data_IF_296708317696
#
_entry.id   IF_296708317696
#
_cell.length_a   1.000
_cell.length_b   1.000
_cell.length_c   1.000
_cell.angle_alpha   90.00
_cell.angle_beta   90.00
_cell.angle_gamma   90.00
#
_symmetry.space_group_name_H-M   'P 1'
#
loop_
_entity.id
_entity.type
_entity.pdbx_description
1 polymer ?
2 polymer ?
3 polymer ?
4 polymer ?
5 non-polymer ?
6 non-polymer ?
7 non-polymer ?
8 non-polymer ?
9 non-polymer ?
10 non-polymer ?
11 water ?
#
loop_
_entity_poly.entity_id
_entity_poly.type
_entity_poly.pdbx_seq_one_letter_code
_entity_poly.pdbx_strand_id
2 'polydeoxyribonucleotide' '(DC)(DG)(DG)(DC)(DA)(DT)(DA)(DC)(DG)' ?
3 'polydeoxyribonucleotide' '(DC)(DG)(DT)(DA)' ?
4 'polydeoxyribonucleotide' '(DG)(DC)(DC)(DG)' ?
#
# COMPACT_ATOMS: atom_id res chain seq x y z
N UNK A 11 8.86 14.82 22.00
CA UNK A 11 8.95 13.37 22.10
C UNK A 11 8.38 12.65 20.89
N UNK A 12 7.86 13.42 19.92
CA UNK A 12 7.33 12.85 18.68
C UNK A 12 8.05 13.41 17.44
N UNK A 13 8.90 12.61 16.80
CA UNK A 13 9.61 13.10 15.61
C UNK A 13 8.65 13.38 14.43
N UNK A 14 9.08 14.23 13.50
CA UNK A 14 8.17 14.69 12.46
C UNK A 14 7.96 13.68 11.34
N UNK A 15 8.93 12.78 11.12
CA UNK A 15 8.82 11.77 10.04
C UNK A 15 8.30 10.45 10.61
N UNK A 16 7.41 9.78 9.87
CA UNK A 16 6.83 8.54 10.35
C UNK A 16 7.87 7.44 10.48
N UNK A 17 8.94 7.51 9.71
CA UNK A 17 9.99 6.49 9.76
C UNK A 17 10.89 6.60 10.98
N UNK A 18 10.68 7.64 11.77
CA UNK A 18 11.47 7.89 12.97
C UNK A 18 10.78 7.39 14.22
N UNK A 19 9.65 6.75 14.08
CA UNK A 19 8.93 6.26 15.25
C UNK A 19 8.23 4.94 14.94
N UNK A 20 8.11 4.07 15.95
CA UNK A 20 7.36 2.82 15.77
C UNK A 20 5.88 3.14 15.58
N UNK A 21 5.27 2.49 14.59
CA UNK A 21 3.81 2.58 14.46
C UNK A 21 3.21 1.19 14.40
N UNK A 22 2.53 0.78 15.46
CA UNK A 22 2.03 -0.58 15.47
C UNK A 22 0.76 -0.66 14.65
N UNK A 23 0.33 -1.89 14.40
CA UNK A 23 -0.83 -2.11 13.55
C UNK A 23 -2.10 -1.67 14.25
N UNK A 24 -2.24 -2.06 15.50
CA UNK A 24 -3.41 -1.63 16.28
C UNK A 24 -2.91 -0.65 17.35
N UNK A 25 -3.77 0.29 17.71
CA UNK A 25 -3.32 1.40 18.54
C UNK A 25 -4.44 1.96 19.41
N UNK A 26 -4.25 3.18 19.89
CA UNK A 26 -5.15 3.76 20.92
C UNK A 26 -5.95 4.95 20.46
N UNK A 27 -5.94 5.19 19.16
CA UNK A 27 -6.65 6.36 18.62
C UNK A 27 -7.34 6.08 17.29
N UNK A 28 -7.88 4.88 17.20
CA UNK A 28 -8.44 4.37 15.95
C UNK A 28 -9.48 5.28 15.32
N UNK A 29 -10.47 5.70 16.12
CA UNK A 29 -11.53 6.54 15.59
C UNK A 29 -11.02 7.87 15.07
N UNK A 30 -10.08 8.47 15.81
CA UNK A 30 -9.51 9.76 15.41
C UNK A 30 -8.71 9.62 14.10
N UNK A 31 -7.88 8.59 14.01
CA UNK A 31 -7.08 8.40 12.80
C UNK A 31 -7.98 8.11 11.61
N UNK A 32 -9.03 7.33 11.81
CA UNK A 32 -9.93 7.00 10.69
C UNK A 32 -10.60 8.27 10.13
N UNK A 33 -10.97 9.20 11.01
CA UNK A 33 -11.61 10.44 10.60
C UNK A 33 -10.66 11.29 9.76
N UNK A 34 -9.43 11.44 10.22
CA UNK A 34 -8.45 12.19 9.45
C UNK A 34 -8.14 11.53 8.11
N UNK A 35 -8.14 10.20 8.08
CA UNK A 35 -7.90 9.50 6.82
C UNK A 35 -9.04 9.65 5.81
N UNK A 36 -10.26 9.87 6.29
CA UNK A 36 -11.34 10.21 5.38
C UNK A 36 -11.02 11.53 4.67
N UNK A 37 -10.57 12.51 5.45
CA UNK A 37 -10.27 13.82 4.87
C UNK A 37 -9.08 13.71 3.93
N UNK A 38 -8.11 12.88 4.28
CA UNK A 38 -6.93 12.65 3.41
C UNK A 38 -7.39 12.09 2.09
N UNK A 39 -8.22 11.05 2.16
CA UNK A 39 -8.74 10.39 0.97
C UNK A 39 -9.51 11.40 0.08
N UNK A 40 -10.34 12.24 0.69
CA UNK A 40 -11.11 13.22 -0.09
C UNK A 40 -10.22 14.26 -0.74
N UNK A 41 -9.14 14.65 -0.05
CA UNK A 41 -8.17 15.56 -0.63
C UNK A 41 -7.57 14.93 -1.89
N UNK A 42 -7.22 13.65 -1.77
CA UNK A 42 -6.73 12.92 -2.93
C UNK A 42 -7.70 12.90 -4.08
N UNK A 43 -8.99 12.74 -3.79
CA UNK A 43 -10.00 12.72 -4.85
C UNK A 43 -10.08 14.05 -5.57
N UNK A 44 -9.71 15.13 -4.89
CA UNK A 44 -9.73 16.44 -5.52
C UNK A 44 -8.36 16.87 -6.07
N UNK A 45 -7.40 15.95 -6.10
CA UNK A 45 -6.10 16.25 -6.66
C UNK A 45 -5.17 17.05 -5.75
N UNK A 46 -5.52 17.15 -4.47
CA UNK A 46 -4.67 17.92 -3.55
C UNK A 46 -3.76 17.00 -2.76
N UNK A 47 -2.64 16.62 -3.38
CA UNK A 47 -1.63 15.74 -2.73
C UNK A 47 -1.09 16.26 -1.42
N UNK A 48 -0.87 17.56 -1.34
CA UNK A 48 -0.25 18.12 -0.13
C UNK A 48 -1.17 17.98 1.07
N UNK A 49 -2.44 18.30 0.87
CA UNK A 49 -3.42 18.16 1.94
C UNK A 49 -3.59 16.69 2.31
N UNK A 50 -3.60 15.82 1.31
CA UNK A 50 -3.71 14.37 1.54
C UNK A 50 -2.58 13.95 2.46
N UNK A 51 -1.37 14.40 2.13
CA UNK A 51 -0.20 14.06 2.94
C UNK A 51 -0.30 14.55 4.37
N UNK A 52 -0.73 15.79 4.55
CA UNK A 52 -0.83 16.31 5.91
C UNK A 52 -1.82 15.53 6.75
N UNK A 53 -3.00 15.26 6.20
CA UNK A 53 -4.01 14.50 6.92
C UNK A 53 -3.53 13.06 7.19
N UNK A 54 -2.85 12.44 6.23
CA UNK A 54 -2.26 11.11 6.48
C UNK A 54 -1.21 11.14 7.56
N UNK A 55 -0.33 12.15 7.54
CA UNK A 55 0.71 12.28 8.56
C UNK A 55 0.12 12.53 9.94
N UNK A 56 -0.90 13.38 10.02
CA UNK A 56 -1.54 13.67 11.29
C UNK A 56 -2.20 12.40 11.84
N UNK A 57 -2.90 11.68 10.97
CA UNK A 57 -3.49 10.42 11.36
C UNK A 57 -2.41 9.48 11.91
N UNK A 58 -1.26 9.44 11.22
CA UNK A 58 -0.21 8.50 11.56
C UNK A 58 0.41 8.83 12.92
N UNK A 59 0.55 10.11 13.19
CA UNK A 59 1.06 10.56 14.50
C UNK A 59 0.19 9.99 15.63
N UNK A 60 -1.12 10.06 15.44
CA UNK A 60 -2.02 9.48 16.45
C UNK A 60 -1.86 7.97 16.64
N UNK A 61 -1.58 7.24 15.55
CA UNK A 61 -1.37 5.81 15.65
C UNK A 61 -0.11 5.49 16.47
N UNK A 62 0.83 6.42 16.46
CA UNK A 62 2.10 6.22 17.15
C UNK A 62 2.06 6.59 18.63
N UNK A 63 0.97 7.20 19.07
CA UNK A 63 0.86 7.61 20.48
C UNK A 63 0.66 6.43 21.40
N UNK A 64 1.12 6.55 22.67
CA UNK A 64 1.09 5.41 23.59
C UNK A 64 -0.24 5.24 24.33
N UNK A 65 -1.17 6.18 24.16
CA UNK A 65 -2.46 6.09 24.84
C UNK A 65 -3.48 6.97 24.12
N UNK A 66 -4.78 6.92 24.51
CA UNK A 66 -5.76 7.72 23.78
C UNK A 66 -5.59 9.22 23.99
N UNK A 67 -5.86 9.98 22.93
CA UNK A 67 -6.02 11.42 23.12
C UNK A 67 -7.41 11.67 23.72
N UNK A 68 -7.45 12.34 24.88
CA UNK A 68 -8.73 12.60 25.54
C UNK A 68 -9.03 14.09 25.62
N UNK A 69 -8.01 14.91 25.50
CA UNK A 69 -8.21 16.35 25.58
C UNK A 69 -7.38 17.04 24.52
N UNK A 70 -7.87 18.18 24.05
CA UNK A 70 -7.22 18.93 22.98
C UNK A 70 -5.79 19.33 23.30
N UNK A 71 -5.51 19.60 24.57
CA UNK A 71 -4.16 20.06 24.95
C UNK A 71 -3.08 19.01 24.65
N UNK A 72 -3.48 17.74 24.57
CA UNK A 72 -2.53 16.67 24.26
C UNK A 72 -2.02 16.72 22.81
N UNK A 73 -2.64 17.56 21.97
CA UNK A 73 -2.17 17.76 20.59
C UNK A 73 -1.04 18.79 20.48
N UNK A 74 -0.91 19.61 21.52
CA UNK A 74 0.13 20.64 21.56
C UNK A 74 1.51 20.06 21.34
N UNK A 75 2.26 20.67 20.42
CA UNK A 75 3.59 20.19 20.14
C UNK A 75 3.68 18.92 19.29
N UNK A 76 2.54 18.33 18.91
CA UNK A 76 2.59 17.17 18.00
C UNK A 76 2.76 17.67 16.57
N UNK A 77 3.67 17.05 15.83
CA UNK A 77 3.86 17.48 14.45
C UNK A 77 2.62 17.17 13.59
N UNK A 78 2.36 18.03 12.61
CA UNK A 78 1.28 17.89 11.63
C UNK A 78 -0.11 18.20 12.14
N UNK A 79 -0.21 18.70 13.37
CA UNK A 79 -1.48 19.18 13.88
C UNK A 79 -1.55 20.69 13.95
N UNK A 80 -2.19 21.28 12.96
CA UNK A 80 -2.41 22.72 12.95
C UNK A 80 -3.88 22.99 13.22
N UNK A 81 -4.36 24.12 12.71
CA UNK A 81 -5.73 24.52 13.01
C UNK A 81 -6.76 23.52 12.50
N UNK A 82 -6.57 23.02 11.28
CA UNK A 82 -7.58 22.15 10.67
C UNK A 82 -7.67 20.77 11.36
N UNK A 83 -6.55 20.04 11.46
CA UNK A 83 -6.59 18.71 12.06
C UNK A 83 -6.95 18.76 13.53
N UNK A 84 -6.52 19.82 14.20
CA UNK A 84 -6.87 19.97 15.62
C UNK A 84 -8.35 20.19 15.80
N UNK A 85 -8.97 20.93 14.88
CA UNK A 85 -10.40 21.19 14.96
C UNK A 85 -11.19 19.91 14.72
N UNK A 86 -10.72 19.08 13.79
CA UNK A 86 -11.34 17.79 13.58
C UNK A 86 -11.33 16.94 14.86
N UNK A 87 -10.18 16.86 15.51
CA UNK A 87 -10.06 16.08 16.73
C UNK A 87 -10.92 16.67 17.85
N UNK A 88 -10.94 18.00 17.94
CA UNK A 88 -11.73 18.69 18.97
C UNK A 88 -13.21 18.33 18.87
N UNK A 89 -13.76 18.32 17.66
CA UNK A 89 -15.18 18.02 17.47
C UNK A 89 -15.49 16.56 17.77
N UNK A 90 -14.59 15.66 17.40
CA UNK A 90 -14.77 14.25 17.74
C UNK A 90 -14.74 14.05 19.25
N UNK A 91 -13.81 14.72 19.92
CA UNK A 91 -13.69 14.64 21.39
C UNK A 91 -14.92 15.20 22.09
N UNK A 92 -15.44 16.31 21.58
CA UNK A 92 -16.60 17.00 22.14
C UNK A 92 -17.96 16.38 21.79
N UNK A 93 -18.11 15.86 20.58
CA UNK A 93 -19.42 15.42 20.08
C UNK A 93 -19.48 14.01 19.54
N UNK A 94 -18.33 13.36 19.41
CA UNK A 94 -18.27 12.00 18.90
C UNK A 94 -18.35 11.97 17.39
N UNK A 95 -18.44 13.15 16.78
CA UNK A 95 -18.64 13.28 15.35
C UNK A 95 -18.02 14.60 14.88
N UNK A 96 -17.43 14.60 13.68
CA UNK A 96 -16.90 15.81 13.06
C UNK A 96 -17.75 16.15 11.83
N UNK A 97 -18.36 17.33 11.84
CA UNK A 97 -19.34 17.67 10.81
C UNK A 97 -18.72 17.59 9.42
N UNK A 98 -17.50 18.09 9.29
CA UNK A 98 -16.85 18.11 7.98
C UNK A 98 -16.69 16.68 7.46
N UNK A 99 -16.25 15.78 8.35
CA UNK A 99 -16.05 14.38 7.99
C UNK A 99 -17.34 13.70 7.56
N UNK A 100 -18.43 13.96 8.30
CA UNK A 100 -19.72 13.35 7.98
C UNK A 100 -20.22 13.87 6.65
N UNK A 101 -20.02 15.16 6.43
CA UNK A 101 -20.44 15.78 5.18
C UNK A 101 -19.69 15.13 4.01
N UNK A 102 -18.39 14.91 4.17
CA UNK A 102 -17.65 14.19 3.14
C UNK A 102 -18.21 12.79 2.92
N UNK A 103 -18.37 12.03 4.01
CA UNK A 103 -18.84 10.65 3.91
C UNK A 103 -20.13 10.50 3.11
N UNK A 104 -21.06 11.43 3.31
CA UNK A 104 -22.34 11.29 2.62
C UNK A 104 -22.42 12.01 1.27
N UNK A 105 -21.36 12.70 0.88
CA UNK A 105 -21.40 13.40 -0.40
C UNK A 105 -21.40 12.43 -1.57
N UNK A 106 -22.04 12.82 -2.66
CA UNK A 106 -22.13 11.94 -3.79
C UNK A 106 -20.77 11.83 -4.45
N UNK A 107 -20.05 12.94 -4.49
CA UNK A 107 -18.70 13.00 -5.00
C UNK A 107 -17.76 12.01 -4.29
N UNK A 108 -17.72 12.06 -2.96
CA UNK A 108 -16.84 11.14 -2.23
C UNK A 108 -17.23 9.69 -2.49
N UNK A 109 -18.50 9.38 -2.35
CA UNK A 109 -18.97 8.00 -2.47
C UNK A 109 -18.69 7.41 -3.84
N UNK A 110 -18.84 8.23 -4.88
CA UNK A 110 -18.64 7.76 -6.24
C UNK A 110 -17.16 7.64 -6.64
N UNK A 111 -16.37 8.63 -6.27
CA UNK A 111 -14.91 8.55 -6.47
C UNK A 111 -14.35 7.36 -5.70
N UNK A 112 -14.86 7.11 -4.49
CA UNK A 112 -14.42 5.93 -3.75
C UNK A 112 -14.77 4.65 -4.49
N UNK A 113 -16.03 4.53 -4.91
CA UNK A 113 -16.47 3.36 -5.63
C UNK A 113 -15.66 3.16 -6.91
N UNK A 114 -15.43 4.23 -7.65
CA UNK A 114 -14.75 4.09 -8.95
C UNK A 114 -13.25 3.76 -8.78
N UNK A 115 -12.57 4.49 -7.90
CA UNK A 115 -11.15 4.26 -7.71
C UNK A 115 -10.82 2.88 -7.12
N UNK A 116 -11.81 2.24 -6.48
CA UNK A 116 -11.66 0.88 -5.96
C UNK A 116 -11.52 -0.14 -7.07
N UNK A 117 -11.97 0.21 -8.27
CA UNK A 117 -11.90 -0.73 -9.38
C UNK A 117 -10.44 -0.83 -9.82
N UNK A 118 -9.96 -2.06 -9.97
CA UNK A 118 -8.64 -2.31 -10.53
C UNK A 118 -8.57 -1.83 -11.99
N UNK A 119 -7.68 -0.87 -12.28
CA UNK A 119 -7.59 -0.26 -13.59
C UNK A 119 -8.11 1.18 -13.65
N UNK A 120 -8.72 1.64 -12.55
CA UNK A 120 -9.26 2.98 -12.47
C UNK A 120 -8.58 3.81 -11.39
N UNK A 121 -8.02 4.96 -11.76
CA UNK A 121 -7.37 5.80 -10.77
C UNK A 121 -8.19 7.04 -10.57
N UNK A 122 -7.67 8.00 -9.80
CA UNK A 122 -8.39 9.24 -9.54
C UNK A 122 -8.78 9.97 -10.83
N UNK A 123 -7.84 10.10 -11.75
CA UNK A 123 -8.10 10.85 -12.98
C UNK A 123 -9.22 10.24 -13.80
N UNK A 124 -9.24 8.92 -13.94
CA UNK A 124 -10.31 8.26 -14.69
C UNK A 124 -11.67 8.38 -13.96
N UNK A 125 -11.68 8.07 -12.67
CA UNK A 125 -12.90 8.20 -11.85
C UNK A 125 -13.52 9.59 -11.98
N UNK A 126 -12.66 10.61 -11.89
CA UNK A 126 -13.08 12.00 -11.97
C UNK A 126 -13.70 12.34 -13.32
N UNK A 127 -13.10 11.84 -14.40
CA UNK A 127 -13.64 12.09 -15.72
C UNK A 127 -15.01 11.47 -15.85
N UNK A 128 -15.13 10.21 -15.47
CA UNK A 128 -16.41 9.51 -15.42
C UNK A 128 -17.43 10.26 -14.55
N UNK A 129 -17.00 10.72 -13.39
CA UNK A 129 -17.89 11.50 -12.52
C UNK A 129 -18.43 12.74 -13.25
N UNK A 130 -17.53 13.47 -13.91
CA UNK A 130 -17.93 14.64 -14.67
C UNK A 130 -18.87 14.28 -15.83
N UNK A 131 -18.73 13.07 -16.37
CA UNK A 131 -19.61 12.62 -17.44
C UNK A 131 -20.99 12.20 -16.94
N UNK A 132 -21.17 12.20 -15.62
CA UNK A 132 -22.45 11.85 -15.05
C UNK A 132 -22.56 10.41 -14.56
N UNK A 133 -21.51 9.62 -14.71
CA UNK A 133 -21.58 8.23 -14.30
C UNK A 133 -21.52 8.16 -12.77
N UNK A 134 -22.25 7.23 -12.18
CA UNK A 134 -22.35 7.17 -10.73
C UNK A 134 -22.20 5.74 -10.16
N UNK A 135 -22.55 4.73 -10.94
CA UNK A 135 -22.61 3.36 -10.40
C UNK A 135 -21.83 2.36 -11.25
N UNK A 136 -21.58 1.16 -10.69
CA UNK A 136 -20.86 0.14 -11.45
C UNK A 136 -21.69 -0.28 -12.65
N UNK A 137 -22.99 -0.35 -12.47
CA UNK A 137 -23.87 -0.64 -13.60
C UNK A 137 -23.77 0.40 -14.72
N UNK A 138 -23.58 1.67 -14.36
CA UNK A 138 -23.37 2.69 -15.39
C UNK A 138 -22.16 2.35 -16.26
N UNK A 139 -21.12 1.79 -15.65
CA UNK A 139 -19.91 1.50 -16.37
C UNK A 139 -20.07 0.27 -17.24
N UNK A 140 -20.77 -0.72 -16.70
CA UNK A 140 -21.02 -1.95 -17.43
C UNK A 140 -21.82 -1.70 -18.71
N UNK A 141 -22.81 -0.81 -18.65
CA UNK A 141 -23.66 -0.48 -19.82
C UNK A 141 -22.91 0.16 -20.98
N UNK A 142 -21.77 0.78 -20.69
CA UNK A 142 -20.97 1.40 -21.74
C UNK A 142 -19.55 0.83 -21.76
N UNK A 143 -19.40 -0.47 -22.08
CA UNK A 143 -18.12 -1.16 -21.96
C UNK A 143 -17.15 -0.76 -23.07
N UNK A 144 -17.62 0.11 -23.96
CA UNK A 144 -16.78 0.65 -25.02
C UNK A 144 -15.73 1.58 -24.41
N UNK A 145 -16.08 2.22 -23.31
CA UNK A 145 -15.19 3.17 -22.68
C UNK A 145 -14.18 2.53 -21.72
N UNK A 146 -14.07 1.21 -21.72
CA UNK A 146 -13.24 0.53 -20.71
C UNK A 146 -12.03 -0.15 -21.32
N UNK A 147 -10.88 -0.05 -20.65
CA UNK A 147 -9.72 -0.79 -21.06
C UNK A 147 -9.92 -2.26 -20.66
N UNK A 148 -9.12 -3.17 -21.24
CA UNK A 148 -9.18 -4.58 -20.89
C UNK A 148 -8.91 -4.76 -19.40
N UNK A 149 -7.98 -3.98 -18.87
CA UNK A 149 -7.69 -4.03 -17.44
C UNK A 149 -8.93 -3.67 -16.62
N UNK A 150 -9.58 -2.57 -16.98
CA UNK A 150 -10.78 -2.13 -16.29
C UNK A 150 -11.93 -3.12 -16.44
N UNK A 151 -12.01 -3.79 -17.58
CA UNK A 151 -13.08 -4.78 -17.76
C UNK A 151 -12.87 -5.90 -16.76
N UNK A 152 -11.63 -6.35 -16.63
CA UNK A 152 -11.32 -7.37 -15.65
C UNK A 152 -11.57 -6.87 -14.24
N UNK A 153 -11.18 -5.64 -13.95
CA UNK A 153 -11.39 -5.09 -12.63
C UNK A 153 -12.87 -5.04 -12.27
N UNK A 154 -13.68 -4.69 -13.27
CA UNK A 154 -15.11 -4.55 -13.07
C UNK A 154 -15.81 -5.91 -12.93
N UNK A 155 -15.48 -6.85 -13.81
CA UNK A 155 -16.02 -8.21 -13.69
C UNK A 155 -15.72 -8.82 -12.35
N UNK A 156 -14.49 -8.63 -11.87
CA UNK A 156 -14.06 -9.26 -10.64
C UNK A 156 -14.25 -8.42 -9.40
N UNK A 157 -14.87 -7.26 -9.57
CA UNK A 157 -14.96 -6.26 -8.48
C UNK A 157 -15.52 -6.82 -7.18
N UNK A 158 -16.57 -7.63 -7.27
CA UNK A 158 -17.19 -8.15 -6.05
C UNK A 158 -16.22 -9.01 -5.25
N UNK A 159 -15.59 -9.98 -5.90
CA UNK A 159 -14.61 -10.81 -5.20
C UNK A 159 -13.44 -9.97 -4.70
N UNK A 160 -13.00 -9.01 -5.50
CA UNK A 160 -11.84 -8.21 -5.11
C UNK A 160 -12.16 -7.27 -3.93
N UNK A 161 -13.43 -7.07 -3.65
CA UNK A 161 -13.83 -6.23 -2.52
C UNK A 161 -13.91 -7.02 -1.23
N UNK A 162 -13.72 -8.34 -1.31
CA UNK A 162 -13.70 -9.19 -0.13
C UNK A 162 -12.26 -9.28 0.39
N UNK A 163 -12.06 -9.12 1.69
CA UNK A 163 -10.68 -9.16 2.24
C UNK A 163 -10.02 -10.49 1.97
N UNK A 164 -8.76 -10.47 1.55
CA UNK A 164 -7.96 -11.68 1.54
C UNK A 164 -7.57 -11.99 2.98
N UNK A 165 -7.66 -13.26 3.37
CA UNK A 165 -7.39 -13.64 4.75
C UNK A 165 -5.99 -14.21 4.88
N UNK A 166 -5.37 -14.01 6.04
CA UNK A 166 -4.02 -14.49 6.25
C UNK A 166 -4.06 -15.98 6.10
N UNK A 167 -5.21 -16.55 6.43
CA UNK A 167 -5.31 -17.99 6.39
C UNK A 167 -5.40 -18.51 4.96
N UNK A 168 -5.58 -17.60 3.99
CA UNK A 168 -5.57 -17.93 2.54
C UNK A 168 -4.16 -17.93 1.99
N UNK A 169 -3.28 -17.20 2.68
CA UNK A 169 -2.03 -16.75 2.07
C UNK A 169 -1.07 -17.91 1.88
N UNK A 170 -1.01 -18.80 2.86
CA UNK A 170 -0.08 -19.93 2.78
C UNK A 170 -0.35 -20.82 1.57
N UNK A 171 -1.62 -21.06 1.27
CA UNK A 171 -1.97 -21.87 0.10
C UNK A 171 -1.50 -21.21 -1.19
N UNK A 172 -1.73 -19.90 -1.32
CA UNK A 172 -1.27 -19.17 -2.50
C UNK A 172 0.25 -19.18 -2.61
N UNK A 173 0.94 -18.98 -1.49
CA UNK A 173 2.41 -18.95 -1.54
C UNK A 173 2.95 -20.27 -2.04
N UNK A 174 2.33 -21.37 -1.60
CA UNK A 174 2.81 -22.69 -2.03
C UNK A 174 2.68 -22.86 -3.53
N UNK A 175 1.56 -22.39 -4.04
CA UNK A 175 1.29 -22.49 -5.46
C UNK A 175 2.28 -21.64 -6.27
N UNK A 176 2.59 -20.45 -5.77
CA UNK A 176 3.59 -19.58 -6.42
C UNK A 176 5.00 -20.21 -6.35
N UNK A 177 5.34 -20.76 -5.19
CA UNK A 177 6.63 -21.38 -5.03
C UNK A 177 6.82 -22.54 -6.01
N UNK A 178 5.75 -23.29 -6.26
CA UNK A 178 5.85 -24.43 -7.18
C UNK A 178 6.18 -23.94 -8.59
N UNK A 179 5.45 -22.94 -9.08
CA UNK A 179 5.73 -22.38 -10.40
C UNK A 179 7.11 -21.73 -10.45
N UNK A 180 7.47 -21.00 -9.40
CA UNK A 180 8.79 -20.37 -9.31
C UNK A 180 9.93 -21.43 -9.33
N UNK A 181 9.74 -22.53 -8.62
CA UNK A 181 10.75 -23.59 -8.54
C UNK A 181 11.02 -24.26 -9.87
N UNK A 182 9.99 -24.40 -10.69
CA UNK A 182 10.14 -24.93 -12.03
C UNK A 182 10.76 -23.90 -12.94
N UNK A 183 10.36 -22.65 -12.77
CA UNK A 183 10.89 -21.58 -13.61
C UNK A 183 12.38 -21.38 -13.40
N UNK A 184 12.82 -21.52 -12.15
CA UNK A 184 14.23 -21.31 -11.82
C UNK A 184 14.52 -21.96 -10.48
N UNK A 185 15.04 -23.19 -10.51
CA UNK A 185 15.35 -23.86 -9.25
C UNK A 185 16.23 -23.02 -8.33
N UNK A 186 15.85 -22.94 -7.07
CA UNK A 186 16.64 -22.19 -6.13
C UNK A 186 16.09 -20.79 -5.90
N UNK A 187 15.18 -20.35 -6.75
CA UNK A 187 14.56 -19.03 -6.59
C UNK A 187 13.65 -19.08 -5.38
N UNK A 188 13.55 -17.97 -4.65
CA UNK A 188 12.75 -17.96 -3.41
C UNK A 188 11.56 -17.01 -3.51
N UNK A 189 10.57 -17.24 -2.67
CA UNK A 189 9.41 -16.39 -2.65
C UNK A 189 9.29 -15.86 -1.26
N UNK A 190 9.14 -14.53 -1.11
CA UNK A 190 9.02 -13.94 0.22
C UNK A 190 7.71 -13.16 0.31
N UNK A 191 6.93 -13.41 1.34
CA UNK A 191 5.68 -12.69 1.54
C UNK A 191 6.03 -11.26 1.98
N UNK A 192 5.46 -10.27 1.30
CA UNK A 192 5.73 -8.88 1.65
C UNK A 192 4.40 -8.16 1.90
N UNK A 193 4.35 -6.87 1.59
CA UNK A 193 3.11 -6.11 1.72
C UNK A 193 2.53 -6.10 3.14
N UNK A 194 1.23 -5.84 3.25
CA UNK A 194 0.58 -5.69 4.54
C UNK A 194 0.69 -6.92 5.44
N UNK A 195 0.62 -8.13 4.85
CA UNK A 195 0.70 -9.33 5.67
C UNK A 195 2.04 -9.46 6.38
N UNK A 196 3.10 -8.99 5.75
CA UNK A 196 4.40 -9.00 6.45
C UNK A 196 4.43 -8.03 7.65
N UNK A 197 3.62 -6.97 7.59
CA UNK A 197 3.53 -6.03 8.72
C UNK A 197 2.60 -6.55 9.81
N UNK A 198 2.08 -7.76 9.63
CA UNK A 198 1.21 -8.38 10.64
C UNK A 198 -0.29 -8.26 10.40
N UNK A 199 -0.68 -7.69 9.27
CA UNK A 199 -2.11 -7.56 8.99
C UNK A 199 -2.75 -8.94 8.90
N UNK A 200 -3.98 -9.05 9.39
CA UNK A 200 -4.71 -10.32 9.30
C UNK A 200 -5.56 -10.40 8.03
N UNK A 201 -5.74 -9.26 7.36
CA UNK A 201 -6.47 -9.20 6.11
C UNK A 201 -5.72 -8.30 5.14
N UNK A 202 -6.09 -8.36 3.86
CA UNK A 202 -5.44 -7.54 2.86
C UNK A 202 -6.29 -7.35 1.64
N UNK A 203 -5.95 -6.36 0.85
CA UNK A 203 -6.63 -6.16 -0.43
C UNK A 203 -6.03 -7.10 -1.50
N UNK A 204 -4.84 -7.61 -1.22
CA UNK A 204 -4.12 -8.46 -2.18
C UNK A 204 -3.05 -9.26 -1.44
N UNK A 205 -2.28 -10.05 -2.16
CA UNK A 205 -1.09 -10.66 -1.58
C UNK A 205 0.11 -10.22 -2.41
N UNK A 206 1.17 -9.76 -1.75
CA UNK A 206 2.38 -9.28 -2.42
C UNK A 206 3.56 -10.23 -2.19
N UNK A 207 4.17 -10.70 -3.27
CA UNK A 207 5.29 -11.64 -3.14
C UNK A 207 6.53 -11.06 -3.81
N UNK A 208 7.68 -11.16 -3.15
CA UNK A 208 8.94 -10.72 -3.73
C UNK A 208 9.78 -11.96 -4.06
N UNK A 209 10.30 -12.02 -5.27
CA UNK A 209 10.99 -13.22 -5.75
C UNK A 209 12.43 -12.85 -6.06
N UNK A 210 13.37 -13.71 -5.67
CA UNK A 210 14.77 -13.47 -6.01
C UNK A 210 15.48 -14.81 -6.14
N UNK A 211 16.80 -14.77 -6.38
CA UNK A 211 17.60 -16.00 -6.46
C UNK A 211 18.96 -15.66 -5.85
N UNK A 212 19.55 -16.59 -5.06
CA UNK A 212 20.80 -16.26 -4.34
C UNK A 212 22.01 -15.97 -5.24
N UNK A 213 21.96 -16.36 -6.51
CA UNK A 213 23.05 -16.07 -7.43
C UNK A 213 22.70 -14.87 -8.30
N UNK A 214 23.37 -13.74 -8.02
CA UNK A 214 23.14 -12.50 -8.76
C UNK A 214 23.11 -12.72 -10.27
N UNK A 215 22.05 -12.25 -10.91
CA UNK A 215 21.91 -12.38 -12.35
C UNK A 215 21.00 -13.54 -12.79
N UNK A 216 20.88 -14.58 -11.97
CA UNK A 216 20.08 -15.73 -12.37
C UNK A 216 18.60 -15.36 -12.47
N UNK A 217 18.22 -14.24 -11.85
CA UNK A 217 16.81 -13.90 -11.80
C UNK A 217 16.39 -13.13 -13.03
N UNK A 218 17.35 -12.71 -13.86
CA UNK A 218 17.01 -12.02 -15.11
C UNK A 218 16.03 -12.87 -15.95
N UNK A 219 14.98 -12.25 -16.47
CA UNK A 219 14.01 -12.94 -17.31
C UNK A 219 13.07 -13.91 -16.62
N UNK A 220 13.04 -13.88 -15.29
CA UNK A 220 12.33 -14.88 -14.51
C UNK A 220 10.81 -14.73 -14.51
N UNK A 221 10.33 -13.49 -14.39
CA UNK A 221 8.90 -13.28 -14.21
C UNK A 221 8.02 -13.80 -15.35
N UNK A 222 8.41 -13.57 -16.62
CA UNK A 222 7.59 -14.17 -17.69
C UNK A 222 7.49 -15.68 -17.58
N UNK A 223 8.57 -16.33 -17.15
CA UNK A 223 8.59 -17.79 -17.01
C UNK A 223 7.66 -18.24 -15.89
N UNK A 224 7.64 -17.47 -14.81
CA UNK A 224 6.74 -17.75 -13.71
C UNK A 224 5.30 -17.55 -14.20
N UNK A 225 5.05 -16.44 -14.89
CA UNK A 225 3.67 -16.15 -15.27
C UNK A 225 3.15 -17.20 -16.24
N UNK A 226 4.01 -17.67 -17.15
CA UNK A 226 3.58 -18.67 -18.13
C UNK A 226 3.21 -19.98 -17.43
N UNK A 227 3.97 -20.35 -16.41
CA UNK A 227 3.68 -21.56 -15.67
C UNK A 227 2.38 -21.44 -14.87
N UNK A 228 2.18 -20.29 -14.24
CA UNK A 228 0.96 -20.07 -13.48
C UNK A 228 -0.24 -20.10 -14.41
N UNK A 229 -0.10 -19.48 -15.58
CA UNK A 229 -1.22 -19.43 -16.52
C UNK A 229 -1.50 -20.84 -17.05
N UNK A 230 -0.44 -21.62 -17.29
CA UNK A 230 -0.61 -23.01 -17.73
C UNK A 230 -1.35 -23.88 -16.72
N UNK A 231 -1.15 -23.60 -15.44
CA UNK A 231 -1.87 -24.32 -14.40
C UNK A 231 -3.32 -23.85 -14.21
N UNK A 232 -3.76 -22.88 -15.01
CA UNK A 232 -5.15 -22.43 -14.94
C UNK A 232 -5.47 -21.48 -13.77
N UNK A 233 -4.43 -20.91 -13.17
CA UNK A 233 -4.59 -20.11 -11.94
C UNK A 233 -4.75 -18.62 -12.17
N UNK A 234 -4.48 -18.16 -13.39
CA UNK A 234 -4.48 -16.74 -13.65
C UNK A 234 -5.77 -16.33 -14.36
N UNK A 235 -6.57 -15.50 -13.72
CA UNK A 235 -7.81 -15.02 -14.30
C UNK A 235 -7.50 -13.79 -15.10
N UNK A 236 -6.45 -13.07 -14.72
CA UNK A 236 -6.06 -11.88 -15.44
C UNK A 236 -4.60 -11.55 -15.19
N UNK A 237 -3.87 -11.22 -16.25
CA UNK A 237 -2.62 -10.46 -16.09
C UNK A 237 -2.33 -9.73 -17.39
N UNK A 238 -1.41 -8.79 -17.39
CA UNK A 238 -1.16 -8.12 -18.66
C UNK A 238 0.03 -8.68 -19.42
N UNK A 258 9.56 -8.52 -21.62
CA UNK A 258 10.41 -8.52 -20.43
C UNK A 258 9.80 -7.62 -19.38
N UNK A 259 9.65 -8.13 -18.15
CA UNK A 259 9.07 -7.34 -17.08
C UNK A 259 9.47 -7.89 -15.72
N UNK A 260 9.26 -7.08 -14.68
CA UNK A 260 9.72 -7.42 -13.34
C UNK A 260 8.67 -7.23 -12.25
N UNK A 261 7.52 -6.65 -12.62
CA UNK A 261 6.38 -6.57 -11.69
C UNK A 261 5.16 -7.08 -12.43
N UNK A 262 4.35 -7.90 -11.77
CA UNK A 262 3.11 -8.38 -12.39
C UNK A 262 1.94 -8.14 -11.43
N UNK A 263 0.87 -7.52 -11.92
CA UNK A 263 -0.32 -7.29 -11.07
C UNK A 263 -1.40 -8.21 -11.62
N UNK A 264 -1.68 -9.29 -10.92
CA UNK A 264 -2.58 -10.24 -11.54
C UNK A 264 -3.76 -10.56 -10.65
N UNK A 265 -4.70 -11.29 -11.22
CA UNK A 265 -5.87 -11.76 -10.51
C UNK A 265 -5.80 -13.27 -10.61
N UNK A 266 -5.82 -13.90 -9.44
CA UNK A 266 -5.56 -15.32 -9.27
C UNK A 266 -6.86 -16.00 -8.88
N UNK A 267 -6.98 -17.25 -9.27
CA UNK A 267 -8.07 -18.11 -8.85
C UNK A 267 -7.69 -18.80 -7.54
N UNK A 268 -8.38 -18.49 -6.45
CA UNK A 268 -8.09 -19.07 -5.16
C UNK A 268 -9.19 -20.03 -4.73
N UNK A 269 -8.83 -21.30 -4.44
CA UNK A 269 -9.84 -22.30 -4.05
C UNK A 269 -10.61 -21.91 -2.80
N UNK A 270 -11.91 -22.21 -2.82
CA UNK A 270 -12.81 -22.02 -1.70
C UNK A 270 -13.61 -23.32 -1.62
N UNK A 271 -14.28 -23.57 -0.48
CA UNK A 271 -15.11 -24.79 -0.39
C UNK A 271 -16.14 -24.91 -1.53
N UNK A 272 -15.96 -25.92 -2.37
CA UNK A 272 -16.87 -26.19 -3.47
C UNK A 272 -16.80 -25.22 -4.65
N UNK A 273 -15.83 -24.31 -4.60
CA UNK A 273 -15.76 -23.25 -5.60
C UNK A 273 -14.40 -22.53 -5.50
N UNK A 274 -14.38 -21.23 -5.82
CA UNK A 274 -13.14 -20.45 -5.75
C UNK A 274 -13.50 -18.97 -5.70
N UNK A 275 -12.51 -18.13 -5.44
CA UNK A 275 -12.72 -16.70 -5.57
C UNK A 275 -11.51 -16.04 -6.22
N UNK A 276 -11.75 -14.90 -6.84
CA UNK A 276 -10.70 -14.13 -7.49
C UNK A 276 -9.99 -13.32 -6.42
N UNK A 277 -8.66 -13.33 -6.46
CA UNK A 277 -7.84 -12.58 -5.50
C UNK A 277 -6.75 -11.82 -6.27
N UNK A 278 -6.44 -10.60 -5.85
CA UNK A 278 -5.34 -9.85 -6.45
C UNK A 278 -4.03 -10.35 -5.84
N UNK A 279 -3.05 -10.57 -6.71
CA UNK A 279 -1.73 -11.03 -6.29
C UNK A 279 -0.70 -10.24 -7.08
N UNK A 280 0.27 -9.65 -6.38
CA UNK A 280 1.37 -8.94 -7.02
C UNK A 280 2.65 -9.74 -6.90
N UNK A 281 3.41 -9.82 -7.99
CA UNK A 281 4.68 -10.52 -7.99
C UNK A 281 5.71 -9.53 -8.43
N UNK A 282 6.86 -9.53 -7.75
CA UNK A 282 7.95 -8.67 -8.17
C UNK A 282 9.24 -9.45 -8.05
N UNK A 283 10.12 -9.27 -9.02
CA UNK A 283 11.42 -9.93 -9.02
C UNK A 283 12.49 -8.86 -8.78
N UNK A 284 13.47 -9.17 -7.94
CA UNK A 284 14.63 -8.32 -7.76
C UNK A 284 15.89 -9.19 -7.76
N UNK A 285 17.02 -8.64 -8.25
CA UNK A 285 18.28 -9.36 -8.02
C UNK A 285 18.62 -9.38 -6.51
N UNK A 286 19.38 -10.37 -6.07
CA UNK A 286 19.67 -10.49 -4.65
C UNK A 286 20.40 -9.25 -4.07
N UNK A 287 21.21 -8.59 -4.88
CA UNK A 287 21.87 -7.34 -4.46
C UNK A 287 20.87 -6.26 -4.07
N UNK A 288 19.71 -6.25 -4.74
CA UNK A 288 18.70 -5.24 -4.47
C UNK A 288 17.62 -5.74 -3.53
N UNK A 289 17.66 -7.01 -3.15
CA UNK A 289 16.58 -7.60 -2.38
C UNK A 289 16.19 -6.84 -1.10
N UNK A 290 17.19 -6.38 -0.30
CA UNK A 290 16.84 -5.62 0.91
C UNK A 290 16.03 -4.35 0.60
N UNK A 291 16.41 -3.67 -0.47
CA UNK A 291 15.70 -2.45 -0.85
C UNK A 291 14.31 -2.78 -1.33
N UNK A 292 14.18 -3.89 -2.06
CA UNK A 292 12.88 -4.23 -2.62
C UNK A 292 11.96 -4.72 -1.50
N UNK A 293 12.53 -5.51 -0.60
CA UNK A 293 11.80 -5.97 0.57
C UNK A 293 11.31 -4.79 1.42
N UNK A 294 12.19 -3.83 1.63
CA UNK A 294 11.81 -2.65 2.45
C UNK A 294 10.68 -1.87 1.77
N UNK A 295 10.83 -1.64 0.47
CA UNK A 295 9.82 -0.90 -0.27
C UNK A 295 8.49 -1.63 -0.32
N UNK A 296 8.51 -2.91 -0.68
CA UNK A 296 7.28 -3.66 -0.82
C UNK A 296 6.61 -4.02 0.47
N UNK A 297 7.33 -3.89 1.59
CA UNK A 297 6.72 -4.20 2.89
C UNK A 297 5.92 -3.00 3.44
N UNK A 298 6.27 -1.79 3.02
CA UNK A 298 5.43 -0.64 3.33
C UNK A 298 5.55 -0.19 4.79
N UNK A 299 4.53 0.46 5.36
CA UNK A 299 3.32 0.87 4.65
C UNK A 299 3.63 1.90 3.55
N UNK A 300 2.62 2.21 2.74
CA UNK A 300 2.82 3.18 1.67
C UNK A 300 3.29 4.51 2.30
N UNK A 301 2.60 4.97 3.32
CA UNK A 301 3.01 6.23 3.94
C UNK A 301 4.42 6.09 4.54
N UNK A 302 4.71 4.97 5.19
CA UNK A 302 6.05 4.76 5.76
C UNK A 302 7.15 4.92 4.70
N UNK A 303 6.92 4.35 3.52
CA UNK A 303 7.93 4.39 2.45
C UNK A 303 8.12 5.80 1.88
N UNK A 304 7.02 6.51 1.68
CA UNK A 304 7.08 7.91 1.24
C UNK A 304 7.84 8.76 2.26
N UNK A 305 7.56 8.56 3.54
CA UNK A 305 8.25 9.31 4.59
C UNK A 305 9.72 8.91 4.68
N UNK A 306 10.00 7.62 4.55
CA UNK A 306 11.38 7.16 4.54
C UNK A 306 12.17 7.72 3.38
N UNK A 307 11.57 7.74 2.20
CA UNK A 307 12.24 8.33 1.05
C UNK A 307 12.42 9.85 1.19
N UNK A 308 11.41 10.50 1.73
CA UNK A 308 11.47 11.95 1.97
C UNK A 308 12.56 12.24 2.98
N UNK A 309 12.62 11.43 4.02
CA UNK A 309 13.66 11.58 5.06
C UNK A 309 15.07 11.43 4.50
N UNK A 310 15.27 10.34 3.76
CA UNK A 310 16.53 10.05 3.10
C UNK A 310 17.02 11.24 2.28
N UNK A 311 16.17 11.73 1.38
CA UNK A 311 16.53 12.83 0.50
C UNK A 311 16.72 14.16 1.25
N UNK A 312 15.73 14.55 2.05
CA UNK A 312 15.76 15.87 2.68
C UNK A 312 16.70 15.97 3.88
N UNK A 313 16.83 14.89 4.66
CA UNK A 313 17.66 14.95 5.86
C UNK A 313 19.05 14.40 5.63
N UNK A 314 19.22 13.46 4.70
CA UNK A 314 20.48 12.74 4.60
C UNK A 314 21.13 13.00 3.25
N UNK A 315 20.40 13.65 2.37
CA UNK A 315 20.88 13.89 1.01
C UNK A 315 21.11 12.63 0.19
N UNK A 316 20.41 11.55 0.52
CA UNK A 316 20.53 10.27 -0.19
C UNK A 316 19.23 9.91 -0.91
N UNK A 317 19.35 9.29 -2.08
CA UNK A 317 18.16 9.01 -2.88
C UNK A 317 17.79 7.53 -2.76
N UNK A 318 16.61 7.25 -2.22
CA UNK A 318 16.20 5.89 -1.91
C UNK A 318 15.09 5.44 -2.85
N UNK A 319 15.17 4.20 -3.33
CA UNK A 319 14.04 3.59 -3.98
C UNK A 319 14.05 2.09 -3.74
N UNK A 320 13.19 1.35 -4.44
CA UNK A 320 13.12 -0.11 -4.19
C UNK A 320 14.27 -0.88 -4.81
N UNK A 321 15.19 -0.16 -5.46
CA UNK A 321 16.35 -0.78 -6.10
C UNK A 321 17.65 -0.48 -5.35
N UNK A 322 17.67 0.58 -4.56
CA UNK A 322 18.95 0.95 -3.95
C UNK A 322 18.92 2.32 -3.29
N UNK A 323 20.08 2.74 -2.80
CA UNK A 323 20.18 3.99 -2.07
C UNK A 323 21.41 4.68 -2.63
N UNK A 324 21.22 5.85 -3.24
CA UNK A 324 22.26 6.51 -4.01
C UNK A 324 22.78 7.78 -3.34
N UNK A 325 24.10 7.90 -3.25
CA UNK A 325 24.77 9.13 -2.82
C UNK A 325 25.09 9.93 -4.07
N UNK A 326 24.36 11.02 -4.30
CA UNK A 326 24.44 11.79 -5.54
C UNK A 326 25.71 12.66 -5.60
N UNK A 327 26.46 12.72 -4.51
CA UNK A 327 27.71 13.48 -4.50
C UNK A 327 28.92 12.60 -4.78
N UNK A 328 28.98 11.43 -4.17
CA UNK A 328 29.97 10.43 -4.52
C UNK A 328 29.59 9.65 -5.77
N UNK A 329 28.36 9.81 -6.24
CA UNK A 329 27.82 9.00 -7.34
C UNK A 329 28.02 7.51 -7.07
N UNK A 330 27.69 7.08 -5.85
CA UNK A 330 27.83 5.67 -5.46
C UNK A 330 26.54 5.12 -4.85
N UNK A 331 26.31 3.84 -5.04
CA UNK A 331 25.19 3.11 -4.43
C UNK A 331 25.65 2.39 -3.17
N UNK A 332 24.84 2.44 -2.12
CA UNK A 332 25.13 1.70 -0.91
C UNK A 332 24.84 0.22 -1.13
N UNK A 333 25.71 -0.66 -0.67
CA UNK A 333 25.41 -2.08 -0.73
C UNK A 333 24.68 -2.40 0.55
N UNK A 334 23.65 -3.22 0.48
CA UNK A 334 22.98 -3.56 1.72
C UNK A 334 22.75 -5.03 1.68
N UNK A 335 22.97 -5.69 2.81
CA UNK A 335 22.73 -7.13 2.88
C UNK A 335 21.44 -7.43 3.63
N UNK A 336 20.84 -6.38 4.21
CA UNK A 336 19.65 -6.55 5.03
C UNK A 336 18.90 -5.23 5.14
N UNK A 337 17.65 -5.29 5.59
CA UNK A 337 16.94 -4.07 5.92
C UNK A 337 17.65 -3.34 7.05
N UNK A 338 18.18 -4.11 8.00
CA UNK A 338 18.95 -3.50 9.08
C UNK A 338 20.06 -2.59 8.54
N UNK A 339 20.77 -3.05 7.52
CA UNK A 339 21.81 -2.21 6.87
C UNK A 339 21.25 -0.87 6.42
N UNK A 340 20.05 -0.90 5.86
CA UNK A 340 19.49 0.30 5.25
C UNK A 340 19.13 1.31 6.32
N UNK A 341 18.48 0.86 7.41
CA UNK A 341 18.16 1.76 8.51
C UNK A 341 19.46 2.36 9.08
N UNK A 342 20.48 1.53 9.24
CA UNK A 342 21.78 2.07 9.71
C UNK A 342 22.40 3.12 8.76
N UNK A 343 22.36 2.84 7.44
CA UNK A 343 22.85 3.78 6.43
C UNK A 343 22.20 5.14 6.64
N UNK A 344 20.90 5.12 6.89
CA UNK A 344 20.10 6.33 7.03
C UNK A 344 20.15 6.94 8.43
N UNK A 345 20.90 6.34 9.35
CA UNK A 345 20.96 6.87 10.72
C UNK A 345 19.65 6.78 11.48
N UNK A 346 18.85 5.76 11.17
CA UNK A 346 17.57 5.55 11.85
C UNK A 346 17.57 4.30 12.73
N UNK A 347 16.91 4.35 13.88
CA UNK A 347 16.74 3.12 14.66
C UNK A 347 15.96 2.10 13.83
N UNK A 348 16.37 0.83 13.90
CA UNK A 348 15.68 -0.21 13.14
C UNK A 348 14.22 -0.38 13.60
N UNK A 349 13.30 -0.53 12.64
CA UNK A 349 11.93 -0.85 12.98
C UNK A 349 11.57 -2.15 12.27
N UNK A 350 11.11 -3.15 13.01
CA UNK A 350 10.64 -4.36 12.35
C UNK A 350 9.37 -4.04 11.56
N UNK A 351 8.99 -4.91 10.61
CA UNK A 351 7.83 -4.66 9.74
C UNK A 351 6.56 -4.33 10.51
N UNK A 352 6.35 -5.00 11.64
CA UNK A 352 5.14 -4.77 12.42
C UNK A 352 5.08 -3.38 13.08
N UNK A 353 6.20 -2.65 13.09
CA UNK A 353 6.20 -1.25 13.57
C UNK A 353 6.33 -0.23 12.45
N UNK A 354 6.04 -0.67 11.21
CA UNK A 354 6.05 0.21 10.06
C UNK A 354 4.64 0.48 9.57
N UNK A 355 3.67 0.34 10.46
CA UNK A 355 2.28 0.53 10.06
C UNK A 355 1.83 2.00 10.12
N UNK A 356 2.64 2.86 9.51
CA UNK A 356 2.34 4.29 9.53
C UNK A 356 1.09 4.59 8.74
X LIG E 1 1.97 3.80 -3.97
X LIG E 1 2.54 2.86 -3.41
X LIG E 1 1.85 1.65 -3.16
X LIG E 1 2.50 0.64 -2.55
X LIG E 1 3.84 2.99 -3.05
X LIG E 1 4.46 1.98 -2.43
X LIG E 1 5.63 2.12 -2.09
X LIG E 1 3.82 0.82 -2.19
X LIG E 1 4.56 -0.22 -1.47
X LIG E 1 4.27 -0.11 0.08
X LIG E 1 3.03 -1.03 0.22
X LIG E 1 2.87 -1.54 1.54
X LIG E 1 4.04 -1.50 -1.87
X LIG E 1 3.44 -2.17 -0.74
X LIG E 1 2.24 -3.04 -1.21
X LIG E 1 1.29 -2.22 -1.88
X LIG E 1 -0.21 -2.66 -1.57
X LIG E 1 -0.40 -4.12 -1.83
X LIG E 1 -1.11 -1.76 -2.50
X LIG E 1 -0.57 -2.18 0.00
X LIG E 1 -0.42 -3.13 1.37
X LIG E 1 0.44 -2.45 2.39
X LIG E 1 0.05 -4.60 1.06
X LIG E 1 -1.88 -3.26 1.97
X LIG E 1 -3.17 -3.92 1.23
X LIG E 1 -3.87 -4.85 2.29
X LIG E 1 -4.04 -2.79 0.78
X LIG E 1 -2.60 -4.75 0.00
X LIG F 1 0.04 -5.00 -3.90
X LIG G 1 -0.81 -5.68 -0.44
X LIG H 1 -9.74 24.96 10.20
X LIG H 1 -10.95 24.64 10.90
X LIG H 1 -10.05 25.31 8.74
X LIG H 1 -8.85 25.35 7.98
X LIG I 1 7.82 -0.58 -3.57
X LIG I 1 8.10 0.79 -3.24
X LIG I 1 6.72 -0.64 -4.62
X LIG I 1 7.29 -0.29 -5.89
X LIG J 1 -2.99 19.85 -1.58
X LIG K 1 -8.22 1.56 -8.86
X LIG L 1 20.69 -0.63 -8.28
X LIG L 1 22.12 -0.56 -8.28
X LIG L 1 20.10 0.65 -8.88
X LIG L 1 20.45 0.76 -10.26
X LIG M 1 -9.86 -6.62 10.97
X LIG M 1 -10.83 -7.71 10.75
X LIG M 1 -12.16 -7.38 11.46
X LIG M 1 -12.63 -6.06 11.13
X LIG M 1 -11.67 -4.97 11.15
X LIG M 1 -10.39 -5.35 10.42
X LIG M 1 -8.56 -6.99 10.36
X LIG M 1 -7.78 -5.73 9.99
X LIG M 1 -6.00 -5.99 9.72
X LIG M 1 -5.82 -6.59 8.40
X LIG M 1 -5.44 -6.86 10.76
X LIG M 1 -5.40 -4.64 9.76
#
# INVERSE_FOLDING_TARGET
GSAAAPLSPAWMPAYACQRPTPLTHHNTGLSEALEILAEAAGFEGSEGRLLTFCRAASVLKALPSPVTTLSQLQGLPHFGEHSSRVVQELLEHGVCEEVERVRRSERYQTMKLFTQIFGVGVKTADRWYREGLRTLDDLREQPQKLTQQQKAGLQHHQDLSTPVLRSDVDALQQVVEEAVGQALPGATVTLTGGFRRGKLQGHDVDFLITHPKEGQEAGLLPRVMCRLQDQGLILYHQHQHSCCESPTRLAQQSHMDAFERSFCIFRLPQPGSWKAVRVDLVVAPVSQFPFALLGWTGSKLFQRELRRFSRKEKGLWLNSHGLFDPEQKTFFQAASEEDIFRHLGLEYLPPEQRNA
DUP O4 C4 C5 C6 N3 C2 O2 N1 C1' C2' C3' O3' O4' C4' C5' O5' PA O1A O2A N3A PB O1B O2B O3B PG O2G O1G O3G
MG MG
MG MG
EDO C1 O1 C2 O2
EDO C1 O1 C2 O2
CL CL
NA NA
EDO C1 O1 C2 O2
EPE N1 C2 C3 N4 C5 C6 C9 C10 S O1S O2S O3S
#
